data_IF_967030986937
#
_entry.id   IF_967030986937
#
_cell.length_a   1.000
_cell.length_b   1.000
_cell.length_c   1.000
_cell.angle_alpha   90.00
_cell.angle_beta   90.00
_cell.angle_gamma   90.00
#
_symmetry.space_group_name_H-M   'P 1'
#
loop_
_entity.id
_entity.type
_entity.pdbx_description
1 polymer ?
#
# COMPACT_ATOMS: atom_id res chain seq x y z
N UNK A 1 27.73 -28.11 10.76
CA UNK A 1 27.60 -26.66 11.07
C UNK A 1 26.17 -26.14 9.58
N UNK A 2 24.58 -26.63 10.24
CA UNK A 2 23.98 -26.35 9.14
C UNK A 2 23.01 -25.12 9.61
N UNK A 3 23.20 -24.81 8.58
CA UNK A 3 22.40 -22.82 8.94
C UNK A 3 20.66 -23.05 8.58
N UNK A 4 20.38 -22.71 10.14
CA UNK A 4 18.91 -22.50 10.04
C UNK A 4 18.37 -21.10 9.51
N UNK A 5 17.97 -22.07 8.38
CA UNK A 5 17.09 -20.81 7.27
C UNK A 5 15.69 -20.58 8.35
N UNK A 6 16.07 -19.12 8.77
CA UNK A 6 14.35 -18.86 9.26
C UNK A 6 13.24 -19.30 7.61
N UNK A 7 12.49 -20.10 7.98
CA UNK A 7 11.17 -19.93 7.11
C UNK A 7 10.64 -18.53 6.89
N UNK A 8 11.02 -18.08 5.63
CA UNK A 8 9.90 -16.93 5.35
C UNK A 8 8.77 -17.66 4.95
N UNK A 9 7.88 -17.50 6.26
CA UNK A 9 6.12 -17.48 6.36
C UNK A 9 6.13 -16.38 5.30
N UNK A 10 5.06 -16.35 4.00
CA UNK A 10 4.17 -15.69 3.59
C UNK A 10 3.39 -15.14 4.50
N UNK A 11 3.43 -13.70 4.39
CA UNK A 11 2.50 -12.35 5.46
C UNK A 11 0.81 -13.09 5.12
N UNK A 12 0.34 -13.29 6.00
CA UNK A 12 -0.70 -14.14 5.92
C UNK A 12 -1.51 -13.26 4.71
N UNK A 13 -2.93 -13.95 4.14
CA UNK A 13 -3.66 -13.56 3.48
C UNK A 13 -4.09 -12.27 4.06
N UNK A 14 -3.83 -10.60 3.45
CA UNK A 14 -4.32 -9.83 3.73
C UNK A 14 -6.28 -10.25 3.80
N UNK A 15 -6.90 -10.23 5.07
CA UNK A 15 -8.24 -10.95 5.15
C UNK A 15 -8.94 -9.72 5.08
N UNK A 16 -8.78 -8.19 4.73
CA UNK A 16 -9.68 -7.37 4.23
C UNK A 16 -9.16 -6.68 2.55
N UNK A 17 -10.43 -7.23 2.03
CA UNK A 17 -10.54 -6.77 0.61
C UNK A 17 -10.33 -5.75 -0.03
N UNK A 18 -9.43 -5.00 -0.78
CA UNK A 18 -8.61 -3.80 -0.98
C UNK A 18 -10.29 -2.77 -0.62
N UNK A 19 -11.08 -2.70 -1.08
CA UNK A 19 -12.00 -2.03 -1.08
C UNK A 19 -12.47 -1.29 0.89
N UNK A 20 -12.29 -2.46 2.04
CA UNK A 20 -11.80 -2.53 3.00
C UNK A 20 -10.68 -1.56 4.04
N UNK A 21 -9.72 -1.64 2.96
CA UNK A 21 -8.42 -1.52 2.96
C UNK A 21 -8.50 0.26 3.17
N UNK A 22 -9.05 0.25 1.56
CA UNK A 22 -9.21 1.69 1.39
C UNK A 22 -9.85 2.68 2.33
N UNK A 23 -11.19 2.03 2.90
CA UNK A 23 -12.16 2.27 3.75
C UNK A 23 -11.22 2.70 5.56
N UNK A 24 -10.25 2.06 5.30
CA UNK A 24 -9.49 2.35 7.04
C UNK A 24 -9.33 3.72 6.90
N UNK A 25 -9.44 4.07 8.59
CA UNK A 25 -9.07 5.67 8.91
C UNK A 25 -7.76 6.23 8.59
N UNK A 26 -6.78 5.01 8.69
CA UNK A 26 -5.30 5.45 8.40
C UNK A 26 -5.09 5.12 6.87
N UNK A 27 -5.38 4.76 5.71
CA UNK A 27 -5.07 4.86 4.58
C UNK A 27 -6.18 6.29 3.86
N UNK A 28 -7.53 6.79 4.43
CA UNK A 28 -7.87 7.76 3.96
C UNK A 28 -6.81 8.72 5.01
N UNK A 29 -6.33 9.21 5.39
CA UNK A 29 -5.06 10.14 6.02
C UNK A 29 -4.15 10.21 5.56
N UNK A 30 -3.36 8.87 5.02
CA UNK A 30 -3.05 8.99 3.95
C UNK A 30 -2.71 9.24 2.58
N UNK A 31 -3.71 9.12 2.23
CA UNK A 31 -4.22 9.46 0.67
C UNK A 31 -4.72 11.09 0.57
N UNK A 32 -4.84 11.51 1.72
CA UNK A 32 -5.38 13.29 1.56
C UNK A 32 -3.79 13.79 1.71
N UNK A 33 -2.90 13.27 3.01
CA UNK A 33 -1.77 14.41 2.93
C UNK A 33 -0.96 13.88 1.46
N UNK A 34 -0.83 12.53 0.84
CA UNK A 34 -0.62 12.87 -1.09
C UNK A 34 -1.65 13.45 -1.75
N UNK A 35 -2.39 13.42 -1.81
CA UNK A 35 -3.58 14.53 -2.44
C UNK A 35 -2.80 16.28 -2.05
N UNK A 36 -2.96 16.17 -1.02
CA UNK A 36 -2.33 17.82 -0.69
C UNK A 36 -0.56 18.24 -1.09
N UNK A 37 0.34 17.01 -0.83
CA UNK A 37 1.57 17.70 -1.44
C UNK A 37 1.35 17.20 -2.98
N UNK A 38 0.65 17.14 -3.96
CA UNK A 38 -0.01 16.76 -5.34
C UNK A 38 0.20 18.25 -6.38
N UNK A 39 1.08 19.38 -5.93
CA UNK A 39 1.28 20.43 -6.17
C UNK A 39 1.02 20.50 -7.52
N UNK A 40 1.57 19.60 -8.25
CA UNK A 40 1.40 19.89 -9.99
C UNK A 40 -0.36 19.00 -10.72
N UNK A 41 -0.92 18.43 -10.18
CA UNK A 41 -2.02 17.71 -10.24
C UNK A 41 -1.64 16.82 -11.20
N UNK A 42 -0.57 15.88 -10.42
CA UNK A 42 0.08 14.59 -11.83
C UNK A 42 -0.88 13.53 -11.30
N UNK A 43 -1.81 13.82 -10.68
CA UNK A 43 -2.64 12.87 -9.92
C UNK A 43 -3.63 13.14 -9.76
N UNK A 44 -4.45 14.05 -10.36
CA UNK A 44 -5.25 14.30 -10.68
C UNK A 44 -6.20 13.14 -11.82
N UNK A 45 -7.44 12.96 -11.19
CA UNK A 45 -8.52 12.00 -12.41
C UNK A 45 -7.99 10.37 -12.09
N UNK A 46 -6.92 10.26 -11.25
CA UNK A 46 -6.70 9.20 -10.77
C UNK A 46 -7.45 8.73 -9.34
N UNK A 47 -8.05 7.21 -9.50
CA UNK A 47 -8.25 6.63 -8.26
C UNK A 47 -7.78 6.42 -7.40
N UNK A 48 -8.02 6.51 -5.65
CA UNK A 48 -7.79 5.86 -4.96
C UNK A 48 -6.61 4.77 -4.79
N UNK A 49 -7.17 3.56 -5.09
CA UNK A 49 -6.30 2.26 -5.00
C UNK A 49 -5.17 2.55 -6.62
N UNK A 50 -5.44 3.05 -7.24
CA UNK A 50 -4.15 3.38 -8.41
C UNK A 50 -3.21 4.52 -8.14
N UNK A 51 -3.35 4.97 -7.20
CA UNK A 51 -2.69 6.31 -6.81
C UNK A 51 -1.84 5.30 -5.80
N UNK A 52 -2.47 4.32 -4.62
CA UNK A 52 -1.60 3.43 -3.90
C UNK A 52 -0.52 2.44 -4.72
N UNK A 53 -0.98 1.99 -5.55
CA UNK A 53 -0.57 0.86 -6.03
C UNK A 53 0.93 1.05 -6.53
N UNK A 54 1.46 2.25 -6.93
CA UNK A 54 2.75 2.65 -6.85
C UNK A 54 3.76 3.11 -5.58
N UNK A 55 2.71 3.06 -4.60
CA UNK A 55 3.66 3.11 -3.85
C UNK A 55 3.70 1.31 -2.82
N UNK A 56 2.55 0.29 -3.44
CA UNK A 56 2.63 -0.95 -2.37
C UNK A 56 3.52 -1.80 -3.75
N UNK A 57 4.83 -1.99 -3.22
CA UNK A 57 6.22 -2.49 -3.65
C UNK A 57 6.37 -3.45 -3.13
N UNK A 58 6.82 -5.15 -3.84
CA UNK A 58 7.02 -6.54 -2.74
C UNK A 58 8.54 -5.68 -2.31
N UNK A 59 8.96 -6.66 -1.26
CA UNK A 59 10.17 -6.83 -0.71
C UNK A 59 11.55 -6.79 -1.16
N UNK A 60 11.07 -7.44 -2.73
CA UNK A 60 12.55 -7.52 -3.04
C UNK A 60 13.13 -6.33 -4.42
N UNK A 61 12.69 -5.32 -4.43
CA UNK A 61 13.22 -3.56 -4.53
C UNK A 61 13.60 -3.07 -3.73
#
# INVERSE_FOLDING_TARGET
MGKSEIPHEPVGPAVHGDGEALASPFVKCLLRLIRTQDSFGLWEGHSDAELLAEFIITKQQ
#
